data_IF_287217421149
#
_entry.id   IF_287217421149
#
_cell.length_a   1.000
_cell.length_b   1.000
_cell.length_c   1.000
_cell.angle_alpha   90.00
_cell.angle_beta   90.00
_cell.angle_gamma   90.00
#
_symmetry.space_group_name_H-M   'P 1'
#
loop_
_entity.id
_entity.type
_entity.pdbx_description
1 polymer ?
#
# COMPACT_ATOMS: atom_id res chain seq x y z
N UNK A 1 -7.71 -19.30 -2.96
CA UNK A 1 -6.43 -19.13 -1.69
C UNK A 1 -5.52 -20.05 -1.75
N UNK A 2 -6.06 -21.31 -1.80
CA UNK A 2 -4.90 -22.28 -2.00
C UNK A 2 -3.82 -22.03 -3.27
N UNK A 3 -4.74 -21.79 -4.48
CA UNK A 3 -3.79 -21.06 -5.60
C UNK A 3 -2.67 -19.92 -5.52
N UNK A 4 -3.24 -18.60 -4.45
CA UNK A 4 -2.73 -18.21 -4.00
C UNK A 4 -1.38 -18.47 -3.27
N UNK A 5 -1.45 -19.44 -2.31
CA UNK A 5 -0.13 -19.70 -1.52
C UNK A 5 0.99 -20.43 -2.48
N UNK A 6 -0.01 -21.46 -3.33
CA UNK A 6 0.64 -22.08 -4.17
C UNK A 6 1.54 -21.05 -5.25
N UNK A 7 1.16 -20.26 -6.19
CA UNK A 7 1.90 -19.09 -6.68
C UNK A 7 3.13 -18.74 -6.19
N UNK A 8 2.59 -17.68 -4.81
CA UNK A 8 3.51 -17.61 -3.84
C UNK A 8 4.76 -18.49 -3.51
N UNK A 9 4.82 -19.84 -3.55
CA UNK A 9 5.88 -20.58 -3.33
C UNK A 9 6.45 -21.17 -4.66
N UNK A 10 5.70 -20.89 -5.48
CA UNK A 10 6.53 -21.37 -7.39
C UNK A 10 7.41 -20.07 -7.55
N UNK A 11 7.13 -19.13 -7.09
CA UNK A 11 8.01 -17.59 -6.74
C UNK A 11 9.23 -17.89 -6.19
N UNK A 12 8.65 -17.87 -4.99
CA UNK A 12 9.82 -18.47 -4.31
C UNK A 12 10.49 -19.44 -4.53
N UNK A 13 11.02 -20.49 -4.69
CA UNK A 13 11.43 -21.62 -5.63
C UNK A 13 12.04 -21.09 -6.53
N UNK A 14 11.33 -20.34 -7.56
CA UNK A 14 12.18 -19.45 -8.32
C UNK A 14 13.33 -18.56 -8.17
N UNK A 15 12.94 -18.02 -6.86
CA UNK A 15 14.05 -17.05 -6.29
C UNK A 15 15.38 -17.78 -5.45
N UNK A 16 15.29 -19.22 -5.86
CA UNK A 16 16.30 -19.96 -5.21
C UNK A 16 16.15 -19.95 -3.70
N UNK A 17 14.78 -19.99 -2.78
CA UNK A 17 14.29 -19.79 -1.69
C UNK A 17 13.59 -21.60 -1.16
N UNK A 18 14.95 -21.93 -0.19
CA UNK A 18 14.15 -23.34 -0.28
C UNK A 18 13.32 -23.75 0.95
N UNK A 19 12.66 -25.08 0.62
CA UNK A 19 11.95 -25.66 1.60
C UNK A 19 11.88 -25.32 2.81
N UNK A 20 12.65 -25.16 3.53
CA UNK A 20 13.20 -25.03 4.81
C UNK A 20 12.53 -23.94 5.48
N UNK A 21 13.62 -22.55 4.21
CA UNK A 21 13.34 -21.02 4.20
C UNK A 21 11.59 -21.01 4.03
N UNK A 22 11.52 -21.88 3.56
CA UNK A 22 9.71 -21.37 3.24
C UNK A 22 8.87 -22.00 4.35
N UNK A 23 9.26 -23.19 5.22
CA UNK A 23 8.76 -23.73 6.41
C UNK A 23 7.66 -22.19 6.89
N UNK A 24 7.75 -21.11 7.08
CA UNK A 24 6.66 -20.06 7.45
C UNK A 24 5.34 -19.96 6.37
N UNK A 25 5.53 -20.03 5.56
CA UNK A 25 4.58 -20.07 4.32
C UNK A 25 2.95 -21.02 4.79
N UNK A 26 2.81 -21.33 5.78
CA UNK A 26 1.24 -21.98 6.01
C UNK A 26 0.11 -21.36 5.49
N UNK A 27 -0.87 -22.08 5.40
CA UNK A 27 -2.12 -21.06 4.97
C UNK A 27 -2.51 -20.34 6.17
N UNK A 28 -2.41 -19.98 7.27
CA UNK A 28 -2.48 -19.57 8.72
C UNK A 28 -1.68 -17.94 8.43
N UNK A 29 -0.13 -18.32 7.91
CA UNK A 29 0.40 -17.07 7.94
C UNK A 29 -0.01 -16.36 6.93
N UNK A 30 -0.13 -16.95 5.45
CA UNK A 30 -1.00 -16.21 4.51
C UNK A 30 -2.18 -15.55 4.51
N UNK A 31 -3.19 -16.22 5.20
CA UNK A 31 -4.14 -15.47 5.60
C UNK A 31 -4.32 -14.35 6.46
N UNK A 32 -2.79 -14.64 7.51
CA UNK A 32 -2.76 -13.14 8.48
C UNK A 32 -2.37 -12.61 7.37
N UNK A 33 -1.30 -12.22 6.56
CA UNK A 33 -0.73 -11.27 5.57
C UNK A 33 -1.83 -10.53 5.14
N UNK A 34 -2.40 -11.30 4.26
CA UNK A 34 -3.88 -10.51 3.84
C UNK A 34 -4.81 -10.04 4.66
N UNK A 35 -4.85 -10.63 6.00
CA UNK A 35 -5.57 -9.59 6.76
C UNK A 35 -5.20 -8.15 7.11
N UNK A 36 -3.97 -8.24 7.49
CA UNK A 36 -3.19 -7.07 7.49
C UNK A 36 -2.85 -6.25 6.87
N UNK A 37 -2.80 -6.53 5.34
CA UNK A 37 -2.62 -5.59 3.81
C UNK A 37 -4.18 -4.76 4.02
N UNK A 38 -5.16 -5.93 4.20
CA UNK A 38 -6.46 -5.35 4.05
C UNK A 38 -6.78 -4.22 5.10
N UNK A 39 -6.25 -4.65 6.50
CA UNK A 39 -6.75 -3.79 7.56
C UNK A 39 -5.51 -2.51 7.40
N UNK A 40 -4.38 -2.78 7.01
CA UNK A 40 -3.44 -1.42 7.05
C UNK A 40 -2.72 -1.10 5.64
N UNK A 41 -3.50 -1.25 4.53
CA UNK A 41 -3.43 -0.54 3.35
C UNK A 41 -4.14 1.02 3.43
N UNK A 42 -2.96 1.95 2.21
CA UNK A 42 -3.67 3.07 2.11
C UNK A 42 -3.68 2.82 0.44
N UNK A 43 -4.39 3.63 -0.01
CA UNK A 43 -4.77 4.55 -1.33
C UNK A 43 -3.63 5.02 -1.40
N UNK A 44 -2.64 5.40 -2.58
CA UNK A 44 -2.07 6.30 -3.40
C UNK A 44 -2.84 7.30 -3.70
N UNK A 45 -2.86 8.57 -3.96
CA UNK A 45 -2.80 9.12 -4.44
C UNK A 45 -2.19 10.19 -5.15
N UNK A 46 -2.42 10.16 -6.90
CA UNK A 46 -1.54 11.12 -7.43
C UNK A 46 -2.09 13.12 -7.04
N UNK A 47 -1.48 13.87 -6.34
CA UNK A 47 -1.63 15.24 -6.10
C UNK A 47 -1.39 15.98 -7.81
N UNK A 48 -2.88 15.78 -7.91
CA UNK A 48 -3.15 16.75 -9.29
C UNK A 48 -2.83 18.06 -8.43
N UNK A 49 -1.92 19.09 -9.48
CA UNK A 49 -1.83 20.44 -8.39
C UNK A 49 -2.60 20.95 -7.73
N UNK A 50 -1.44 22.10 -6.55
CA UNK A 50 -2.20 22.27 -5.99
C UNK A 50 -3.28 23.02 -5.56
N UNK A 51 -4.42 22.23 -5.06
CA UNK A 51 -5.52 23.29 -4.56
C UNK A 51 -4.72 24.11 -3.14
N UNK A 52 -5.16 25.14 -3.70
CA UNK A 52 -4.94 26.15 -2.34
C UNK A 52 -5.40 26.25 -1.03
N UNK A 53 -6.08 25.54 -0.90
CA UNK A 53 -6.86 24.81 0.74
C UNK A 53 -6.84 23.55 0.53
N UNK A 54 -6.61 23.39 2.25
CA UNK A 54 -6.56 21.71 2.55
C UNK A 54 -7.77 21.07 2.56
N UNK A 55 -8.67 21.93 2.86
CA UNK A 55 -10.07 21.36 2.98
C UNK A 55 -10.97 21.32 1.98
N UNK A 56 -10.28 21.89 0.20
CA UNK A 56 -10.90 21.44 -0.93
C UNK A 56 -10.17 20.48 -1.14
N UNK A 57 -8.65 20.22 -0.60
CA UNK A 57 -8.32 18.92 -1.12
C UNK A 57 -8.34 17.87 -0.63
N UNK A 58 -9.00 17.99 0.30
CA UNK A 58 -9.98 16.66 1.34
C UNK A 58 -10.90 16.30 0.44
N UNK A 59 -12.04 17.13 0.10
CA UNK A 59 -13.23 16.84 -0.72
C UNK A 59 -13.07 16.23 -1.57
N UNK A 60 -11.88 16.63 -2.65
CA UNK A 60 -11.58 16.46 -3.90
C UNK A 60 -10.97 14.60 -4.05
N UNK A 61 -10.32 14.71 -2.77
CA UNK A 61 -10.23 13.18 -2.34
C UNK A 61 -11.11 11.96 -2.26
N UNK A 62 -12.50 12.68 -1.56
CA UNK A 62 -13.38 12.14 -1.71
C UNK A 62 -14.16 11.73 -3.23
N UNK A 63 -14.37 12.89 -3.71
CA UNK A 63 -14.88 12.45 -5.57
C UNK A 63 -13.59 11.93 -6.59
N UNK A 64 -12.11 12.13 -6.05
CA UNK A 64 -11.09 11.21 -7.20
C UNK A 64 -10.71 10.07 -6.95
N UNK A 65 -11.45 9.31 -5.74
CA UNK A 65 -11.12 7.86 -5.57
C UNK A 65 -10.87 6.89 -6.20
N UNK A 66 -11.45 7.18 -7.91
CA UNK A 66 -10.98 5.68 -8.73
C UNK A 66 -10.86 6.15 -9.93
N UNK A 67 -10.43 7.35 -9.83
CA UNK A 67 -9.39 8.01 -11.04
C UNK A 67 -7.89 8.74 -10.77
N UNK A 68 -7.38 8.65 -9.61
CA UNK A 68 -6.18 9.54 -9.35
C UNK A 68 -5.97 8.50 -8.31
N UNK A 69 -5.92 7.46 -8.42
CA UNK A 69 -5.79 6.56 -7.36
C UNK A 69 -3.87 5.38 -8.15
N UNK A 70 -2.73 5.71 -7.46
CA UNK A 70 -1.56 5.40 -8.19
C UNK A 70 -1.36 4.32 -7.76
N UNK A 71 -1.90 3.35 -6.83
CA UNK A 71 -1.95 1.97 -6.17
C UNK A 71 -2.33 2.09 -4.75
N UNK A 72 -1.90 1.26 -4.06
CA UNK A 72 -1.48 0.75 -2.62
C UNK A 72 -0.15 0.66 -1.87
N UNK A 73 -0.34 0.80 -1.28
CA UNK A 73 0.77 0.61 0.08
C UNK A 73 0.33 0.46 1.30
N UNK A 74 0.91 -0.51 2.27
CA UNK A 74 0.91 -0.57 3.52
C UNK A 74 2.32 0.41 4.65
N UNK A 75 1.80 1.61 5.26
CA UNK A 75 2.83 2.59 5.89
C UNK A 75 2.93 1.37 7.19
N UNK A 76 4.00 1.11 7.90
CA UNK A 76 4.10 0.65 8.60
C UNK A 76 3.98 1.76 9.93
N UNK A 77 4.38 2.69 10.10
CA UNK A 77 4.00 3.79 11.36
C UNK A 77 2.59 4.79 10.97
N UNK A 78 2.19 4.94 9.57
CA UNK A 78 1.04 5.38 9.68
C UNK A 78 -0.19 4.65 10.24
N UNK A 79 -0.40 3.59 9.70
CA UNK A 79 -1.07 2.11 10.25
C UNK A 79 -1.45 1.95 11.82
N UNK A 80 -0.50 2.48 12.77
CA UNK A 80 -0.48 2.79 13.91
C UNK A 80 -1.32 3.66 14.96
N UNK A 81 -1.96 4.39 13.75
CA UNK A 81 -2.97 5.58 14.06
C UNK A 81 -4.19 5.40 14.11
N UNK A 82 -5.63 5.19 14.95
CA UNK A 82 -6.60 4.82 14.93
C UNK A 82 -7.78 5.94 14.73
N UNK A 83 -8.58 5.64 13.74
CA UNK A 83 -9.50 6.62 13.19
C UNK A 83 -9.64 6.98 14.37
N UNK A 84 -9.89 8.67 14.54
CA UNK A 84 -10.72 9.66 15.66
C UNK A 84 -11.26 10.73 14.54
N UNK A 85 -12.96 10.79 14.27
CA UNK A 85 -13.69 11.54 13.45
C UNK A 85 -13.27 12.99 13.91
N UNK A 86 -12.67 13.74 14.92
CA UNK A 86 -12.52 14.71 15.78
C UNK A 86 -10.93 15.15 15.57
N UNK A 87 -10.23 14.76 14.96
CA UNK A 87 -8.39 15.34 14.80
C UNK A 87 -8.61 14.76 12.92
N UNK A 88 -8.12 15.94 11.79
CA UNK A 88 -7.95 15.57 10.81
C UNK A 88 -6.27 15.01 11.03
N UNK A 89 -6.15 14.26 10.76
CA UNK A 89 -4.19 13.40 10.61
C UNK A 89 -4.36 13.33 9.31
N UNK A 90 -3.99 14.28 8.36
CA UNK A 90 -3.42 14.16 7.51
C UNK A 90 -2.13 13.69 7.03
N UNK A 91 -2.45 12.48 6.80
CA UNK A 91 -0.93 12.06 6.01
C UNK A 91 -0.50 11.77 4.70
N UNK A 92 0.21 13.04 4.34
CA UNK A 92 1.22 13.25 3.24
C UNK A 92 2.32 12.41 3.08
N UNK A 93 2.11 11.77 2.20
CA UNK A 93 3.71 11.34 2.17
C UNK A 93 4.48 11.31 0.72
N UNK A 94 5.36 12.42 0.88
CA UNK A 94 5.99 12.97 0.25
C UNK A 94 7.08 12.22 -0.40
N UNK A 95 6.69 11.58 -1.81
CA UNK A 95 7.78 10.81 -2.67
C UNK A 95 8.30 11.80 -3.66
N UNK A 96 9.53 11.71 -3.27
CA UNK A 96 10.43 12.67 -4.49
C UNK A 96 11.13 11.55 -5.20
N UNK A 97 10.22 11.54 -6.65
CA UNK A 97 10.51 11.00 -7.73
C UNK A 97 11.79 11.88 -8.47
N UNK A 98 13.15 11.03 -8.12
CA UNK A 98 14.39 11.47 -8.59
C UNK A 98 14.39 11.38 -9.91
N UNK A 99 13.61 12.41 -10.74
CA UNK A 99 13.53 11.20 -12.15
C UNK A 99 14.77 12.06 -12.70
N UNK A 100 16.17 11.58 -12.69
CA UNK A 100 17.33 11.78 -13.61
C UNK A 100 16.51 11.36 -15.41
N UNK A 101 16.46 12.52 -16.57
CA UNK A 101 16.24 12.31 -17.47
C UNK A 101 17.53 11.67 -17.75
N UNK A 102 17.50 10.43 -18.01
CA UNK A 102 18.38 9.85 -18.82
C UNK A 102 17.78 8.66 -19.79
N UNK A 103 17.43 9.30 -21.41
CA UNK A 103 17.03 8.15 -22.19
C UNK A 103 18.20 7.31 -22.59
N UNK A 104 18.04 6.25 -22.83
CA UNK A 104 18.85 5.25 -23.47
C UNK A 104 18.19 5.49 -24.83
#
# INVERSE_FOLDING_TARGET
>A
MEEGIALLRNDFAKANISVEQMAFLTKQWYKSVLARIHIYAFCIELAVESSDDLLSSAAACIETEAAAAAGNAAYMLPSMYNHDCGKLSLFLAYARLDYKGKLC
#
